data_IF_024365629322
#
_entry.id   IF_024365629322
#
_cell.length_a   1.000
_cell.length_b   1.000
_cell.length_c   1.000
_cell.angle_alpha   90.00
_cell.angle_beta   90.00
_cell.angle_gamma   90.00
#
_symmetry.space_group_name_H-M   'P 1'
#
loop_
_entity.id
_entity.type
_entity.pdbx_description
1 polymer ?
#
# COMPACT_ATOMS: atom_id res chain seq x y z
N UNK A 1 -7.07 4.07 15.41
CA UNK A 1 -6.09 4.34 16.18
C UNK A 1 -4.04 3.96 15.33
N UNK A 2 -4.04 4.67 14.10
CA UNK A 2 -3.34 5.07 13.46
C UNK A 2 -2.22 6.09 13.71
N UNK A 3 -2.34 6.56 14.96
CA UNK A 3 -1.82 8.14 15.12
C UNK A 3 -0.35 7.61 15.85
N UNK A 4 -0.28 7.04 15.88
CA UNK A 4 1.58 6.44 16.66
C UNK A 4 2.85 5.93 16.29
N UNK A 5 2.27 5.56 14.74
CA UNK A 5 3.98 5.34 13.85
C UNK A 5 4.14 6.91 13.63
N UNK A 6 3.54 7.66 12.55
CA UNK A 6 4.05 8.97 12.36
C UNK A 6 4.62 9.97 13.64
N UNK A 7 4.48 9.81 14.90
CA UNK A 7 4.93 10.50 16.22
C UNK A 7 6.35 9.53 16.13
N UNK A 8 6.29 8.50 16.43
CA UNK A 8 7.57 7.52 16.62
C UNK A 8 8.27 8.06 15.71
N UNK A 9 7.80 7.79 14.23
CA UNK A 9 8.92 8.22 12.97
C UNK A 9 9.17 9.48 13.09
N UNK A 10 8.18 10.71 13.16
CA UNK A 10 8.96 11.84 13.34
C UNK A 10 9.73 12.04 14.72
N UNK A 11 9.66 11.95 15.93
CA UNK A 11 10.38 11.19 16.83
C UNK A 11 12.06 10.74 16.66
N UNK A 12 12.21 9.42 15.82
CA UNK A 12 13.24 9.17 15.32
C UNK A 12 14.37 10.02 14.58
N UNK A 13 13.60 10.78 13.64
CA UNK A 13 13.96 11.77 12.79
C UNK A 13 14.60 12.77 13.61
N UNK A 14 13.98 13.18 14.64
CA UNK A 14 14.51 14.19 15.16
C UNK A 14 15.53 14.16 16.29
N UNK A 15 15.70 12.58 16.46
CA UNK A 15 16.60 11.92 17.50
C UNK A 15 18.25 12.13 16.34
N UNK A 16 17.82 11.15 15.17
CA UNK A 16 19.14 11.52 13.93
C UNK A 16 19.48 12.88 13.48
N UNK A 17 18.56 13.86 13.66
CA UNK A 17 19.05 15.23 13.32
C UNK A 17 19.50 15.98 14.47
N UNK A 18 19.00 15.49 15.60
CA UNK A 18 19.73 16.06 16.91
C UNK A 18 21.40 15.17 17.39
N UNK A 19 21.63 14.12 16.72
CA UNK A 19 22.94 13.14 16.11
C UNK A 19 23.57 13.91 15.48
N UNK A 20 22.94 14.31 14.19
CA UNK A 20 23.87 15.17 13.36
C UNK A 20 24.39 16.66 14.19
N UNK A 21 23.66 17.19 14.43
CA UNK A 21 23.79 18.72 14.83
C UNK A 21 24.78 18.51 16.15
N UNK A 22 24.54 17.72 16.88
CA UNK A 22 25.15 17.40 18.16
C UNK A 22 27.02 17.09 17.97
N UNK A 23 27.04 16.35 16.47
CA UNK A 23 28.82 15.82 15.87
C UNK A 23 28.97 16.99 15.05
N UNK A 24 28.42 17.43 14.72
CA UNK A 24 28.28 19.04 13.83
C UNK A 24 28.79 20.27 13.83
N UNK A 25 28.04 20.84 15.06
CA UNK A 25 27.80 21.93 15.51
C UNK A 25 28.99 23.12 15.95
N UNK A 26 29.92 22.04 16.40
CA UNK A 26 31.33 22.44 16.66
C UNK A 26 32.52 23.30 16.15
N UNK A 27 32.90 22.40 15.17
CA UNK A 27 33.49 22.82 13.82
C UNK A 27 33.87 23.35 12.50
N UNK A 28 32.49 23.35 12.25
CA UNK A 28 31.85 23.74 10.77
C UNK A 28 31.50 25.62 10.53
N UNK A 29 31.33 26.42 11.58
CA UNK A 29 30.87 27.56 11.77
C UNK A 29 31.76 28.08 11.26
N UNK A 30 33.14 28.03 12.08
CA UNK A 30 34.00 29.15 12.07
C UNK A 30 35.26 29.26 10.96
N UNK A 31 35.70 28.10 9.89
CA UNK A 31 36.34 28.18 8.69
C UNK A 31 35.80 28.75 7.50
N UNK A 32 34.04 28.73 7.45
CA UNK A 32 33.09 28.94 6.21
C UNK A 32 33.11 29.78 6.26
N UNK A 33 33.15 30.10 7.00
CA UNK A 33 32.15 32.42 7.13
C UNK A 33 33.08 33.07 5.96
N UNK A 34 34.19 32.87 6.06
CA UNK A 34 34.81 33.87 4.81
C UNK A 34 34.83 33.54 3.52
N UNK A 35 34.53 32.64 2.93
CA UNK A 35 34.41 32.02 1.86
C UNK A 35 33.16 32.05 0.74
N UNK A 36 31.74 31.82 1.97
CA UNK A 36 30.59 32.09 1.47
C UNK A 36 29.91 33.41 1.87
N UNK A 37 30.62 34.50 2.71
CA UNK A 37 30.01 35.54 2.24
C UNK A 37 30.02 36.38 1.00
N UNK A 38 31.31 35.78 -0.11
CA UNK A 38 30.97 36.36 -1.42
C UNK A 38 29.90 35.41 -1.83
N UNK A 39 29.77 33.91 -1.85
CA UNK A 39 28.32 33.31 -2.69
C UNK A 39 27.06 34.17 -2.44
N UNK A 40 27.05 34.25 -0.59
CA UNK A 40 25.71 34.07 -0.09
C UNK A 40 25.15 36.35 -0.98
N UNK A 41 26.10 36.85 -1.42
CA UNK A 41 25.49 38.27 -2.10
C UNK A 41 25.69 37.96 -3.47
N UNK A 42 25.37 36.86 -4.04
CA UNK A 42 24.57 36.30 -5.35
C UNK A 42 23.59 35.52 -5.45
N UNK A 43 23.28 34.84 -4.39
CA UNK A 43 22.21 34.03 -4.23
C UNK A 43 21.17 34.60 -2.94
N UNK A 44 19.90 35.29 -3.88
CA UNK A 44 19.09 36.13 -2.99
C UNK A 44 18.42 35.26 -1.97
N UNK A 45 17.85 33.94 -2.35
CA UNK A 45 17.02 33.16 -1.82
C UNK A 45 17.48 31.56 -1.83
N UNK A 46 17.32 31.03 -0.89
CA UNK A 46 17.43 29.25 -1.12
C UNK A 46 16.20 28.95 -0.49
N UNK A 47 15.57 28.00 -1.53
CA UNK A 47 14.14 27.57 -0.94
C UNK A 47 14.58 25.95 -0.75
N UNK A 48 14.37 25.12 0.15
CA UNK A 48 14.21 23.61 0.30
C UNK A 48 13.00 23.12 -0.03
N UNK A 49 13.02 22.63 -0.55
CA UNK A 49 11.60 21.65 -1.18
C UNK A 49 11.83 20.34 -0.70
N UNK A 50 10.78 19.93 -0.44
CA UNK A 50 10.62 18.22 0.32
C UNK A 50 10.28 17.92 -0.79
N UNK A 51 10.54 16.38 -0.73
CA UNK A 51 9.58 15.31 -1.89
C UNK A 51 8.57 15.11 -1.88
N UNK A 52 7.79 14.71 -2.76
CA UNK A 52 6.49 14.61 -2.74
C UNK A 52 6.06 13.25 -2.10
N UNK A 53 4.72 13.30 -1.74
CA UNK A 53 4.70 11.93 -0.55
C UNK A 53 3.49 11.09 -1.29
N UNK A 54 3.60 9.66 -1.35
CA UNK A 54 2.80 9.37 -2.09
C UNK A 54 1.38 8.19 -1.24
N UNK A 55 1.01 9.45 -0.01
CA UNK A 55 0.74 9.21 1.16
C UNK A 55 -0.92 8.22 0.66
N UNK A 56 -1.60 7.00 1.16
CA UNK A 56 -2.79 6.84 1.37
C UNK A 56 -3.72 6.24 0.33
N UNK A 57 -2.68 6.38 -1.42
CA UNK A 57 -3.90 5.84 -1.86
C UNK A 57 -4.38 3.94 -1.31
N UNK A 58 -3.42 3.41 -0.68
CA UNK A 58 -3.60 2.18 -0.36
C UNK A 58 -3.69 1.77 1.09
N UNK A 59 -4.30 3.06 1.94
CA UNK A 59 -3.27 3.17 3.58
C UNK A 59 -4.76 2.52 3.81
N UNK A 60 -5.87 2.20 3.84
CA UNK A 60 -6.77 1.48 3.78
C UNK A 60 -6.36 0.23 4.25
N UNK A 61 -5.87 -0.61 3.85
CA UNK A 61 -5.29 -1.91 3.98
C UNK A 61 -4.24 -1.80 4.86
N UNK A 62 -3.44 -1.33 5.24
CA UNK A 62 -2.86 -1.45 6.74
C UNK A 62 -3.33 -2.01 7.87
N UNK A 63 -2.63 -2.52 8.31
CA UNK A 63 -3.13 -3.21 9.99
C UNK A 63 -2.05 -3.19 10.84
N UNK A 64 -2.68 -3.67 12.26
CA UNK A 64 -1.88 -3.58 12.91
C UNK A 64 -0.39 -3.84 12.83
N UNK A 65 0.84 -3.38 13.55
CA UNK A 65 1.95 -3.89 13.46
C UNK A 65 2.03 -4.94 13.85
N UNK A 66 3.22 -5.84 13.16
CA UNK A 66 3.37 -7.29 13.90
C UNK A 66 5.16 -7.53 13.98
N UNK A 67 5.35 -7.38 14.89
CA UNK A 67 7.00 -7.45 15.51
C UNK A 67 7.51 -8.54 15.45
N UNK A 68 6.68 -10.15 15.91
CA UNK A 68 6.95 -11.06 16.38
C UNK A 68 6.06 -12.10 14.73
N UNK A 69 7.12 -12.96 14.58
CA UNK A 69 6.72 -13.91 13.50
C UNK A 69 7.00 -13.86 12.28
N UNK A 70 7.04 -14.42 11.25
CA UNK A 70 7.11 -13.93 10.18
C UNK A 70 6.45 -14.74 9.46
N UNK A 71 4.96 -15.30 9.93
CA UNK A 71 4.16 -16.07 9.18
C UNK A 71 3.01 -15.10 9.83
N UNK A 72 1.98 -14.74 8.98
CA UNK A 72 0.35 -14.28 9.20
C UNK A 72 -0.34 -15.47 9.27
N UNK A 73 -1.44 -15.93 9.91
CA UNK A 73 -2.09 -17.29 9.77
C UNK A 73 -3.76 -16.39 9.55
N UNK A 74 -4.42 -17.10 8.80
CA UNK A 74 -5.90 -16.73 8.50
C UNK A 74 -6.49 -17.78 8.39
N UNK A 75 -7.76 -18.24 9.55
CA UNK A 75 -8.40 -19.35 9.83
C UNK A 75 -9.93 -18.95 9.41
N UNK A 76 -10.02 -19.73 8.38
CA UNK A 76 -11.62 -19.63 8.43
C UNK A 76 -12.23 -20.91 8.58
N UNK A 77 -13.78 -20.76 9.43
CA UNK A 77 -14.90 -21.62 9.79
C UNK A 77 -15.94 -21.83 7.94
N UNK A 78 -15.63 -22.90 7.67
CA UNK A 78 -16.62 -23.41 6.91
C UNK A 78 -17.73 -23.54 6.69
N UNK A 79 -18.95 -23.36 6.43
CA UNK A 79 -20.68 -22.84 6.21
C UNK A 79 -20.80 -24.33 6.49
N UNK A 80 -21.31 -25.66 7.14
CA UNK A 80 -22.22 -26.41 6.90
C UNK A 80 -23.20 -26.46 6.66
N UNK A 81 -23.79 -27.45 5.83
CA UNK A 81 -25.18 -27.87 4.89
C UNK A 81 -26.12 -28.09 6.21
N UNK A 82 -26.69 -27.75 6.15
CA UNK A 82 -28.20 -28.36 7.25
C UNK A 82 -28.31 -30.00 6.60
N UNK A 83 -28.58 -30.75 7.39
CA UNK A 83 -29.16 -32.46 7.15
C UNK A 83 -30.89 -32.75 7.43
N UNK A 84 -31.35 -33.45 6.65
CA UNK A 84 -32.56 -33.40 7.21
C UNK A 84 -32.63 -34.23 8.40
N UNK A 85 -33.68 -33.65 9.47
CA UNK A 85 -33.94 -34.67 10.60
C UNK A 85 -34.43 -35.69 10.21
N UNK A 86 -34.35 -36.73 10.56
CA UNK A 86 -34.79 -38.19 10.53
C UNK A 86 -34.53 -38.25 11.85
N UNK A 87 -35.29 -38.78 12.64
CA UNK A 87 -35.44 -39.77 14.29
C UNK A 87 -35.19 -40.86 13.78
N UNK A 88 -35.89 -41.75 12.71
CA UNK A 88 -35.00 -43.16 12.65
C UNK A 88 -33.73 -43.63 11.64
N UNK A 89 -32.67 -42.50 12.02
CA UNK A 89 -31.87 -42.51 10.95
C UNK A 89 -30.81 -43.60 11.73
N UNK A 90 -29.97 -44.55 10.86
CA UNK A 90 -29.13 -45.53 11.02
C UNK A 90 -28.02 -45.54 11.86
N UNK A 91 -27.79 -43.77 11.63
CA UNK A 91 -26.68 -43.24 12.39
C UNK A 91 -26.93 -42.30 12.94
N UNK A 92 -27.43 -42.23 13.96
CA UNK A 92 -27.81 -41.03 14.78
C UNK A 92 -26.81 -39.90 15.70
N UNK A 93 -25.80 -40.15 15.51
CA UNK A 93 -24.86 -39.73 15.38
C UNK A 93 -23.42 -39.33 14.81
N UNK A 94 -24.08 -39.42 13.61
CA UNK A 94 -22.94 -39.44 12.13
C UNK A 94 -22.91 -37.40 12.25
N UNK A 95 -21.96 -36.69 12.87
CA UNK A 95 -21.77 -35.29 12.57
C UNK A 95 -20.95 -35.22 11.39
N UNK A 96 -21.10 -34.06 10.72
CA UNK A 96 -20.09 -33.70 9.68
C UNK A 96 -19.03 -33.09 11.00
N UNK A 97 -17.82 -33.45 10.57
CA UNK A 97 -16.49 -32.82 10.98
C UNK A 97 -16.20 -31.56 9.85
N UNK A 98 -16.71 -30.11 10.56
CA UNK A 98 -15.77 -29.04 10.29
C UNK A 98 -14.20 -29.06 9.85
N UNK A 99 -13.86 -29.06 8.99
CA UNK A 99 -12.32 -28.59 8.73
C UNK A 99 -11.98 -27.47 8.42
N UNK A 100 -11.49 -26.48 9.19
CA UNK A 100 -11.30 -24.71 8.97
C UNK A 100 -10.25 -24.78 7.54
N UNK A 101 -10.16 -24.04 7.01
CA UNK A 101 -9.34 -23.59 6.25
C UNK A 101 -8.41 -22.55 6.85
N UNK A 102 -7.17 -22.94 6.74
CA UNK A 102 -6.03 -22.36 7.13
C UNK A 102 -5.32 -21.81 6.19
N UNK A 103 -4.69 -20.43 5.95
CA UNK A 103 -3.68 -19.47 5.32
C UNK A 103 -3.03 -19.21 5.45
N UNK A 104 -1.27 -19.26 5.23
CA UNK A 104 -0.61 -19.12 5.63
C UNK A 104 0.72 -18.07 4.66
N UNK A 105 0.88 -16.87 5.13
CA UNK A 105 0.97 -15.68 4.65
C UNK A 105 2.50 -15.65 5.22
N UNK A 106 3.94 -15.68 4.48
CA UNK A 106 5.14 -14.96 4.85
C UNK A 106 5.43 -13.74 4.48
N UNK A 107 6.63 -13.24 5.45
CA UNK A 107 7.27 -11.76 5.20
C UNK A 107 7.58 -12.18 3.35
N UNK A 108 6.91 -10.98 3.10
CA UNK A 108 7.31 -10.64 1.82
C UNK A 108 7.61 -9.33 0.70
N UNK A 109 8.18 -8.58 1.96
CA UNK A 109 8.90 -7.38 1.71
C UNK A 109 9.82 -7.31 2.96
N UNK A 110 10.68 -6.84 2.40
CA UNK A 110 12.28 -6.66 2.76
C UNK A 110 13.29 -5.51 2.14
N UNK A 111 13.21 -4.19 2.39
CA UNK A 111 13.22 -2.79 1.73
C UNK A 111 14.17 -2.34 2.39
N UNK A 112 15.52 -1.78 2.21
CA UNK A 112 16.57 -0.71 3.14
C UNK A 112 16.73 0.20 2.06
N UNK A 113 16.43 1.25 2.35
CA UNK A 113 16.66 2.45 1.73
C UNK A 113 18.27 3.41 2.43
N UNK A 114 19.20 3.84 1.67
CA UNK A 114 20.15 4.28 2.25
C UNK A 114 19.88 5.78 1.80
N UNK A 115 20.60 6.75 2.64
CA UNK A 115 20.99 7.92 2.46
C UNK A 115 22.23 8.57 2.91
N UNK A 116 23.24 9.26 1.94
CA UNK A 116 24.70 9.42 2.58
C UNK A 116 25.20 10.95 2.05
N UNK A 117 25.40 11.72 3.64
CA UNK A 117 25.58 12.93 3.70
C UNK A 117 27.88 12.98 3.65
N UNK A 118 27.65 13.68 2.95
CA UNK A 118 29.23 13.66 2.88
C UNK A 118 30.06 15.13 3.39
N UNK A 119 30.66 15.26 4.14
CA UNK A 119 31.16 17.19 5.24
C UNK A 119 30.97 17.67 3.84
N UNK A 120 31.89 17.74 2.31
CA UNK A 120 31.72 18.38 1.74
C UNK A 120 30.71 19.28 1.13
N UNK A 121 29.72 18.03 0.85
CA UNK A 121 28.28 18.22 0.28
C UNK A 121 27.40 19.66 1.03
N UNK A 122 27.72 19.01 2.75
CA UNK A 122 27.41 19.93 3.83
C UNK A 122 27.72 21.52 3.96
N UNK A 123 29.61 21.18 3.54
CA UNK A 123 29.88 22.96 3.28
C UNK A 123 29.45 23.60 2.21
N UNK A 124 29.53 23.25 0.78
CA UNK A 124 29.61 23.83 -0.21
C UNK A 124 27.38 24.14 -0.04
N UNK A 125 26.86 23.62 0.42
CA UNK A 125 25.00 23.61 0.26
C UNK A 125 24.68 24.36 0.86
N UNK A 126 25.17 25.46 1.87
CA UNK A 126 24.83 26.32 3.19
C UNK A 126 25.58 27.50 3.91
N UNK A 127 25.22 28.27 4.09
CA UNK A 127 25.62 29.40 4.88
C UNK A 127 25.45 29.78 5.73
N UNK A 128 24.25 28.77 6.57
CA UNK A 128 23.64 28.94 7.99
C UNK A 128 23.02 27.80 8.48
N UNK A 129 22.84 27.50 9.87
CA UNK A 129 22.73 26.60 10.31
C UNK A 129 21.21 25.87 10.27
N UNK A 130 20.36 26.89 9.94
CA UNK A 130 19.07 26.97 9.87
C UNK A 130 18.57 26.17 8.43
N UNK A 131 19.46 26.46 7.42
CA UNK A 131 18.81 25.83 6.33
C UNK A 131 20.03 24.49 6.03
N UNK A 132 20.84 24.44 6.94
CA UNK A 132 21.25 23.39 7.01
C UNK A 132 20.54 22.04 7.34
N UNK A 133 20.02 22.52 8.22
CA UNK A 133 18.54 21.65 9.42
C UNK A 133 17.80 21.09 8.30
N UNK A 134 17.30 22.14 7.52
CA UNK A 134 15.88 21.97 6.87
C UNK A 134 16.03 21.14 5.92
N UNK A 135 17.25 21.12 5.16
CA UNK A 135 18.10 20.28 3.93
C UNK A 135 18.18 18.83 4.45
N UNK A 136 18.32 18.22 5.53
CA UNK A 136 19.24 17.20 6.17
C UNK A 136 17.76 16.62 6.31
N UNK A 137 16.85 17.47 7.29
CA UNK A 137 15.40 17.01 7.21
C UNK A 137 14.50 16.28 6.03
N UNK A 138 14.69 17.48 4.74
CA UNK A 138 14.26 17.00 3.63
C UNK A 138 14.86 15.60 3.23
N UNK A 139 16.05 15.86 3.40
CA UNK A 139 16.85 14.39 2.49
C UNK A 139 16.41 13.37 3.47
N UNK A 140 16.13 13.33 5.02
CA UNK A 140 15.82 12.21 5.33
C UNK A 140 14.12 11.81 5.30
N UNK A 141 13.62 12.98 4.97
CA UNK A 141 12.13 12.36 4.50
C UNK A 141 12.12 11.99 2.65
N UNK A 142 13.04 12.21 2.46
CA UNK A 142 12.89 11.79 0.51
C UNK A 142 13.18 10.26 0.97
N UNK A 143 13.71 9.38 2.09
CA UNK A 143 13.72 7.98 2.58
C UNK A 143 12.41 7.06 2.79
N UNK A 144 11.03 8.05 3.46
CA UNK A 144 10.10 7.84 3.64
C UNK A 144 9.07 8.21 2.18
N UNK A 145 9.37 8.87 1.74
CA UNK A 145 8.68 9.72 0.16
C UNK A 145 9.09 8.02 -0.53
N UNK A 146 10.13 7.83 -0.81
CA UNK A 146 10.89 6.86 -1.39
C UNK A 146 10.17 5.37 -1.40
N UNK A 147 9.61 4.83 -0.02
CA UNK A 147 9.09 3.78 0.47
C UNK A 147 7.71 4.02 -0.04
N UNK A 148 7.55 5.28 0.21
CA UNK A 148 5.66 5.48 0.05
C UNK A 148 5.39 4.95 -1.38
N UNK A 149 6.31 5.28 -2.09
CA UNK A 149 6.61 4.92 -3.42
C UNK A 149 6.75 3.74 -4.15
N UNK A 150 7.54 3.05 -3.74
CA UNK A 150 7.67 1.66 -3.79
C UNK A 150 6.25 0.70 -3.39
N UNK A 151 5.96 0.91 -1.86
CA UNK A 151 5.15 0.14 -1.55
C UNK A 151 3.36 0.72 -2.29
N UNK A 152 3.68 1.57 -2.85
CA UNK A 152 2.41 1.95 -3.79
C UNK A 152 2.43 0.79 -5.23
N UNK A 153 3.80 0.86 -6.07
CA UNK A 153 4.32 -0.06 -6.95
C UNK A 153 4.07 -1.32 -6.69
N UNK A 154 4.46 -1.71 -5.29
CA UNK A 154 4.44 -2.85 -4.73
C UNK A 154 2.60 -3.46 -4.94
N UNK A 155 2.00 -2.45 -4.30
CA UNK A 155 0.51 -2.57 -4.37
C UNK A 155 -0.36 -3.21 -5.59
N UNK A 156 0.41 -2.36 -6.08
CA UNK A 156 -0.53 -2.56 -8.16
C UNK A 156 0.03 -3.54 -8.20
N UNK A 157 1.39 -4.32 -7.98
CA UNK A 157 2.09 -5.48 -8.58
C UNK A 157 1.08 -6.56 -7.76
N UNK A 158 0.77 -6.56 -6.64
CA UNK A 158 0.38 -7.15 -5.56
C UNK A 158 -1.20 -7.54 -5.74
N UNK A 159 -1.77 -6.59 -5.93
CA UNK A 159 -3.29 -7.02 -6.37
C UNK A 159 -3.41 -7.20 -7.90
N UNK A 160 -2.49 -6.66 -8.69
CA UNK A 160 -2.82 -7.71 -10.27
C UNK A 160 -2.22 -8.94 -10.56
N UNK A 161 -2.20 -9.29 -9.49
CA UNK A 161 -1.89 -11.24 -9.61
C UNK A 161 -2.94 -11.70 -9.55
N UNK A 162 -2.71 -12.08 -11.12
CA UNK A 162 -3.85 -13.26 -11.56
C UNK A 162 -4.26 -14.50 -10.64
N UNK A 163 -3.04 -15.00 -9.94
CA UNK A 163 -3.46 -15.93 -9.14
C UNK A 163 -3.73 -16.18 -7.78
N UNK A 164 -4.92 -14.64 -7.58
CA UNK A 164 -5.43 -14.20 -6.21
C UNK A 164 -6.94 -14.48 -6.86
N UNK A 165 -7.36 -14.67 -7.72
CA UNK A 165 -8.79 -14.67 -8.33
C UNK A 165 -8.68 -15.74 -8.94
N UNK A 166 -10.21 -16.22 -8.73
CA UNK A 166 -10.94 -17.42 -9.05
C UNK A 166 -11.00 -17.32 -10.66
N UNK A 167 -10.85 -18.66 -11.54
CA UNK A 167 -10.61 -18.95 -12.86
C UNK A 167 -12.03 -18.48 -13.79
N UNK A 168 -13.42 -17.70 -12.92
CA UNK A 168 -14.56 -17.75 -13.00
C UNK A 168 -14.55 -16.04 -12.64
N UNK A 169 -13.53 -15.56 -11.80
CA UNK A 169 -13.61 -14.10 -11.44
C UNK A 169 -12.74 -13.10 -11.81
N UNK A 170 -12.20 -14.16 -12.96
CA UNK A 170 -11.20 -13.08 -13.95
C UNK A 170 -11.45 -12.76 -15.34
N UNK A 171 -12.43 -11.82 -15.80
CA UNK A 171 -12.89 -11.98 -16.87
C UNK A 171 -13.04 -10.83 -18.15
N UNK A 172 -12.88 -10.89 -18.90
CA UNK A 172 -12.73 -10.07 -20.23
C UNK A 172 -13.81 -9.20 -20.50
N UNK A 173 -13.73 -7.58 -20.05
CA UNK A 173 -15.56 -7.18 -20.51
C UNK A 173 -15.56 -7.17 -21.96
N UNK A 174 -16.73 -7.25 -22.06
CA UNK A 174 -17.56 -7.31 -23.57
C UNK A 174 -16.75 -6.15 -24.41
N UNK A 175 -17.23 -4.79 -23.96
CA UNK A 175 -16.41 -3.60 -24.40
C UNK A 175 -15.80 -2.57 -23.32
N UNK A 176 -15.08 -1.68 -24.19
CA UNK A 176 -14.31 -0.73 -23.20
C UNK A 176 -15.24 0.85 -23.07
N UNK A 177 -16.41 0.54 -22.70
CA UNK A 177 -17.60 1.68 -22.40
C UNK A 177 -17.55 1.85 -20.93
N UNK A 178 -18.25 2.88 -20.90
CA UNK A 178 -18.81 3.47 -19.36
C UNK A 178 -19.78 2.83 -18.67
N UNK A 179 -20.80 2.20 -19.97
CA UNK A 179 -22.17 1.39 -19.99
C UNK A 179 -21.55 0.34 -19.06
N UNK A 180 -20.69 -0.50 -20.18
CA UNK A 180 -20.62 -2.14 -19.90
C UNK A 180 -19.82 -2.54 -18.30
N UNK A 181 -19.03 -1.36 -18.02
CA UNK A 181 -17.65 -1.25 -17.08
C UNK A 181 -19.13 -1.06 -16.11
N UNK A 182 -19.82 -0.41 -15.81
CA UNK A 182 -20.72 0.14 -14.48
C UNK A 182 -21.69 -0.87 -14.58
N UNK A 183 -22.21 -1.48 -15.79
CA UNK A 183 -23.11 -2.99 -15.06
C UNK A 183 -22.32 -3.64 -14.92
N UNK A 184 -20.99 -4.73 -15.22
CA UNK A 184 -20.23 -5.56 -14.44
C UNK A 184 -19.88 -4.84 -13.22
N UNK A 185 -19.90 -3.92 -12.57
CA UNK A 185 -19.16 -3.66 -11.73
C UNK A 185 -20.43 -3.79 -10.70
N UNK A 186 -21.65 -3.52 -11.16
CA UNK A 186 -23.38 -3.44 -10.28
C UNK A 186 -23.34 -4.96 -10.21
N UNK A 187 -23.49 -6.28 -11.38
CA UNK A 187 -23.29 -7.27 -11.24
C UNK A 187 -22.96 -8.05 -10.38
N UNK A 188 -21.57 -7.77 -10.58
CA UNK A 188 -20.65 -8.65 -9.97
C UNK A 188 -20.79 -7.96 -7.78
N UNK A 189 -20.35 -6.47 -7.83
CA UNK A 189 -21.13 -6.06 -6.47
C UNK A 189 -22.11 -6.61 -5.64
N UNK A 190 -23.37 -6.91 -6.95
CA UNK A 190 -24.62 -7.34 -6.20
C UNK A 190 -24.79 -8.71 -5.99
N UNK A 191 -23.86 -9.83 -6.87
CA UNK A 191 -23.58 -11.14 -6.73
C UNK A 191 -22.84 -11.41 -5.66
N UNK A 192 -22.01 -10.76 -5.53
CA UNK A 192 -20.86 -11.07 -3.99
C UNK A 192 -21.51 -10.52 -2.28
N UNK A 193 -22.68 -9.87 -2.83
CA UNK A 193 -23.38 -9.93 -1.59
C UNK A 193 -24.48 -10.79 -0.76
N UNK A 194 -24.15 -11.74 -2.09
CA UNK A 194 -25.04 -12.80 -1.26
C UNK A 194 -23.73 -14.45 -1.50
N UNK A 195 -24.41 -15.22 -0.36
CA UNK A 195 -23.43 -16.17 -0.11
C UNK A 195 -23.38 -17.00 -1.79
N UNK A 196 -22.05 -16.84 -2.55
CA UNK A 196 -21.71 -17.59 -3.43
C UNK A 196 -20.23 -18.03 -3.44
N UNK A 197 -19.52 -19.18 -4.32
CA UNK A 197 -18.44 -19.94 -4.25
C UNK A 197 -17.58 -19.08 -5.57
N UNK A 198 -18.02 -18.74 -6.22
CA UNK A 198 -17.61 -18.18 -7.82
C UNK A 198 -16.66 -17.32 -7.71
N UNK A 199 -16.31 -16.56 -6.70
CA UNK A 199 -15.46 -14.94 -6.51
C UNK A 199 -14.22 -15.34 -5.76
N UNK A 200 -14.39 -16.71 -4.97
CA UNK A 200 -12.92 -17.14 -4.13
C UNK A 200 -12.05 -18.42 -4.88
N UNK A 201 -10.81 -18.42 -4.50
CA UNK A 201 -9.49 -19.16 -5.33
C UNK A 201 -10.42 -20.66 -4.48
N UNK A 202 -10.43 -20.66 -3.05
CA UNK A 202 -10.79 -21.67 -2.27
C UNK A 202 -12.39 -22.58 -2.74
N UNK A 203 -13.11 -21.85 -3.47
CA UNK A 203 -14.65 -22.31 -4.15
C UNK A 203 -15.12 -22.34 -2.60
N UNK A 204 -14.85 -21.68 -1.60
CA UNK A 204 -15.80 -21.54 -0.37
C UNK A 204 -16.47 -20.67 -0.50
N UNK A 205 -18.38 -21.37 0.19
CA UNK A 205 -18.95 -20.44 0.48
C UNK A 205 -18.53 -18.81 1.14
N UNK A 206 -18.37 -17.75 0.41
CA UNK A 206 -18.81 -16.37 1.34
C UNK A 206 -19.30 -15.19 0.46
N UNK A 207 -19.42 -14.63 1.54
CA UNK A 207 -20.55 -13.24 1.61
C UNK A 207 -19.50 -11.65 1.86
N UNK A 208 -19.85 -11.29 0.70
CA UNK A 208 -18.91 -9.59 1.32
C UNK A 208 -19.95 -8.33 1.27
N UNK A 209 -19.87 -7.98 2.57
CA UNK A 209 -20.66 -6.93 3.06
C UNK A 209 -19.58 -5.39 2.52
N UNK A 210 -18.59 -5.26 2.81
CA UNK A 210 -17.68 -4.47 2.37
C UNK A 210 -17.17 -4.64 1.03
N UNK A 211 -16.84 -3.78 0.45
CA UNK A 211 -16.08 -4.21 -1.02
C UNK A 211 -15.85 -2.52 -1.55
N UNK A 212 -14.64 -2.76 -2.25
CA UNK A 212 -13.27 -1.84 -2.32
C UNK A 212 -13.30 -1.71 -3.60
N UNK A 213 -13.33 -0.83 -4.81
CA UNK A 213 -13.19 -0.80 -5.90
C UNK A 213 -11.92 -0.39 -6.79
N UNK A 214 -11.23 -1.08 -6.97
CA UNK A 214 -9.32 -0.34 -7.13
C UNK A 214 -10.01 -0.27 -8.98
N UNK A 215 -10.02 0.95 -9.16
CA UNK A 215 -10.15 1.58 -10.78
C UNK A 215 -9.33 1.99 -11.87
N UNK A 216 -8.71 1.96 -12.96
CA UNK A 216 -8.44 2.89 -13.52
C UNK A 216 -8.50 4.07 -13.72
N UNK A 217 -8.04 5.80 -13.98
CA UNK A 217 -8.07 6.62 -13.80
C UNK A 217 -9.34 6.84 -15.20
N UNK A 218 -8.90 6.39 -16.34
CA UNK A 218 -9.34 5.79 -17.57
C UNK A 218 -10.59 5.74 -17.21
N UNK A 219 -11.00 4.32 -16.74
CA UNK A 219 -12.16 3.48 -16.73
C UNK A 219 -13.11 4.52 -16.04
N UNK A 220 -12.69 5.00 -14.89
CA UNK A 220 -13.48 6.06 -13.92
C UNK A 220 -14.10 6.90 -14.52
N UNK A 221 -13.41 7.71 -15.49
CA UNK A 221 -13.63 8.55 -16.44
C UNK A 221 -14.73 8.20 -17.67
N UNK A 222 -14.28 6.97 -18.30
CA UNK A 222 -15.64 6.58 -18.60
C UNK A 222 -16.90 6.37 -18.44
N UNK A 223 -17.03 5.07 -16.87
CA UNK A 223 -18.24 6.01 -16.26
C UNK A 223 -18.90 7.03 -15.53
N UNK A 224 -17.63 8.10 -14.98
CA UNK A 224 -18.50 9.50 -15.10
C UNK A 224 -19.10 9.97 -16.14
N UNK A 225 -18.50 9.85 -16.87
CA UNK A 225 -19.21 10.28 -18.31
C UNK A 225 -20.56 9.48 -18.73
N UNK A 226 -20.65 8.01 -18.62
CA UNK A 226 -21.64 7.58 -19.03
C UNK A 226 -22.98 8.33 -18.15
N UNK A 227 -22.63 7.93 -16.60
CA UNK A 227 -23.35 8.26 -15.31
C UNK A 227 -24.11 9.51 -15.66
N UNK A 228 -23.07 10.69 -15.71
CA UNK A 228 -23.49 12.18 -15.92
C UNK A 228 -25.07 11.96 -16.84
N UNK A 229 -24.82 11.61 -18.07
CA UNK A 229 -25.99 11.56 -19.00
C UNK A 229 -27.29 11.23 -18.64
N UNK A 230 -26.99 9.63 -18.20
CA UNK A 230 -28.23 8.96 -17.44
C UNK A 230 -28.93 9.19 -16.17
N UNK A 231 -27.93 9.60 -14.95
CA UNK A 231 -28.42 9.66 -13.98
C UNK A 231 -28.32 10.93 -13.25
N UNK A 232 -27.20 12.12 -13.85
CA UNK A 232 -27.17 13.14 -13.32
C UNK A 232 -26.08 13.14 -12.11
N UNK A 233 -25.22 11.84 -12.09
CA UNK A 233 -24.30 11.51 -11.06
C UNK A 233 -23.18 11.22 -11.31
N UNK A 234 -21.84 10.78 -10.55
CA UNK A 234 -20.85 10.33 -10.58
C UNK A 234 -21.01 8.73 -9.81
N UNK A 235 -19.87 7.94 -9.84
CA UNK A 235 -19.93 6.69 -9.54
C UNK A 235 -20.02 6.60 -8.33
N UNK A 236 -19.49 7.27 -7.51
CA UNK A 236 -19.14 7.51 -5.63
C UNK A 236 -20.14 7.34 -5.16
N UNK A 237 -21.19 8.62 -5.85
CA UNK A 237 -22.56 9.07 -5.26
C UNK A 237 -23.62 7.66 -5.92
N UNK A 238 -23.56 6.74 -6.09
CA UNK A 238 -24.35 5.59 -6.58
C UNK A 238 -24.24 4.36 -6.06
N UNK A 239 -22.73 3.99 -6.06
CA UNK A 239 -22.19 2.41 -5.60
C UNK A 239 -22.03 2.13 -4.39
N UNK A 240 -22.17 3.34 -3.31
CA UNK A 240 -21.96 3.24 -1.71
C UNK A 240 -20.45 1.93 -1.47
N UNK A 241 -20.06 2.06 -2.80
CA UNK A 241 -18.66 0.86 -2.54
C UNK A 241 -17.52 2.34 -2.55
N UNK A 242 -15.89 1.84 -1.68
CA UNK A 242 -15.12 2.43 -1.66
C UNK A 242 -14.29 2.75 -2.59
N UNK A 243 -13.84 3.36 -2.77
CA UNK A 243 -13.07 3.57 -4.14
C UNK A 243 -11.59 3.80 -4.39
N UNK A 244 -11.07 3.15 -4.78
CA UNK A 244 -9.26 3.68 -5.09
C UNK A 244 -9.10 3.36 -6.23
N UNK A 245 -8.62 5.18 -7.00
CA UNK A 245 -8.68 5.56 -8.06
C UNK A 245 -6.64 5.09 -8.40
N UNK A 246 -6.44 4.48 -9.74
CA UNK A 246 -4.98 4.30 -10.07
C UNK A 246 -4.54 4.37 -11.22
N UNK A 247 -3.10 5.15 -11.42
CA UNK A 247 -3.31 5.29 -12.96
C UNK A 247 -3.03 4.06 -13.59
N UNK A 248 -2.62 3.07 -13.72
CA UNK A 248 -2.42 1.52 -14.39
C UNK A 248 -2.56 0.11 -13.64
N UNK A 249 -2.73 -0.46 -13.86
CA UNK A 249 -1.99 -2.11 -13.29
C UNK A 249 -0.67 -2.27 -13.79
N UNK A 250 -0.36 -3.23 -12.38
CA UNK A 250 1.06 -3.63 -13.65
C UNK A 250 0.22 -5.24 -13.93
N UNK A 251 1.16 -5.25 -15.37
CA UNK A 251 0.70 -6.35 -16.25
C UNK A 251 1.98 -7.59 -15.61
N UNK A 252 1.44 -8.47 -14.62
CA UNK A 252 2.58 -9.53 -13.96
C UNK A 252 2.77 -10.22 -15.10
N UNK A 253 2.18 -11.05 -16.20
CA UNK A 253 2.56 -11.89 -17.15
C UNK A 253 1.48 -11.96 -17.84
N UNK A 254 2.24 -10.90 -19.57
CA UNK A 254 1.40 -11.51 -20.39
C UNK A 254 0.69 -10.19 -21.22
N UNK A 255 -0.13 -9.75 -21.81
CA UNK A 255 -0.91 -8.67 -22.85
C UNK A 255 -2.39 -8.53 -21.71
N UNK A 256 -2.59 -9.09 -20.38
CA UNK A 256 -3.81 -8.77 -19.79
C UNK A 256 -4.05 -7.48 -19.27
N UNK A 257 -4.54 -6.49 -19.64
CA UNK A 257 -4.41 -4.68 -19.23
C UNK A 257 -5.60 -5.05 -18.42
N UNK A 258 -5.74 -4.86 -17.13
CA UNK A 258 -6.64 -4.95 -16.30
C UNK A 258 -7.00 -3.55 -16.10
N UNK A 259 -8.73 -3.53 -15.96
CA UNK A 259 -9.39 -2.33 -16.02
C UNK A 259 -10.22 -2.05 -15.11
N UNK A 260 -10.66 -2.67 -13.91
CA UNK A 260 -10.81 -2.86 -12.30
C UNK A 260 -10.67 -3.95 -11.56
N UNK A 261 -10.95 -3.80 -10.26
CA UNK A 261 -10.96 -4.97 -9.55
C UNK A 261 -11.67 -4.87 -8.40
N UNK A 262 -12.64 -5.65 -7.89
CA UNK A 262 -13.37 -5.66 -6.83
C UNK A 262 -12.73 -6.24 -5.90
N UNK A 263 -12.85 -6.23 -4.93
CA UNK A 263 -12.20 -6.40 -3.37
C UNK A 263 -12.67 -6.81 -2.38
N UNK A 264 -13.34 -7.56 -1.61
CA UNK A 264 -13.68 -7.97 0.03
C UNK A 264 -12.64 -7.07 0.94
N UNK A 265 -12.90 -6.10 1.86
CA UNK A 265 -12.11 -5.37 2.41
C UNK A 265 -10.99 -6.28 3.50
N UNK A 266 -11.73 -7.52 4.05
CA UNK A 266 -11.14 -8.34 4.58
C UNK A 266 -10.18 -8.99 4.07
N UNK A 267 -9.93 -9.31 2.51
CA UNK A 267 -9.53 -9.88 1.63
C UNK A 267 -7.98 -9.31 1.98
N UNK A 268 -7.65 -8.21 1.47
CA UNK A 268 -6.38 -7.43 1.47
C UNK A 268 -5.59 -6.81 3.06
N UNK A 269 -4.87 -6.93 2.63
CA UNK A 269 -4.14 -6.13 4.27
C UNK A 269 -2.39 -6.78 3.99
N UNK A 270 -2.05 -5.24 4.37
CA UNK A 270 -0.60 -5.08 4.66
C UNK A 270 -0.11 -4.93 6.29
N UNK A 271 0.73 -5.98 6.32
CA UNK A 271 0.95 -5.66 8.57
C UNK A 271 2.33 -5.52 8.28
N UNK A 272 2.51 -4.38 8.78
CA UNK A 272 4.21 -3.72 8.81
C UNK A 272 4.62 -4.58 9.92
N UNK A 273 6.36 -4.33 9.66
CA UNK A 273 7.37 -4.34 11.06
C UNK A 273 7.48 -3.25 11.49
N UNK A 274 8.03 -2.75 12.82
CA UNK A 274 8.62 -2.08 13.33
C UNK A 274 9.86 -1.53 12.49
N UNK A 275 9.96 -0.50 11.61
CA UNK A 275 11.30 0.18 11.00
C UNK A 275 12.01 0.72 11.62
N UNK A 276 13.45 -0.34 10.98
CA UNK A 276 14.88 0.34 11.56
C UNK A 276 15.46 1.02 11.02
N UNK A 277 15.83 2.18 11.43
CA UNK A 277 16.92 3.18 11.28
C UNK A 277 18.31 2.93 11.89
N UNK A 278 19.10 3.12 11.06
CA UNK A 278 20.76 2.65 11.74
C UNK A 278 21.23 3.78 10.93
N UNK A 279 22.31 4.36 11.67
CA UNK A 279 23.47 5.05 11.02
C UNK A 279 24.73 4.77 11.18
N UNK A 280 25.80 5.18 9.90
CA UNK A 280 27.20 4.75 10.71
C UNK A 280 27.58 5.92 9.60
N UNK A 281 29.00 6.08 10.18
CA UNK A 281 29.72 7.49 10.30
C UNK A 281 30.95 7.00 9.85
N UNK A 282 31.46 6.73 8.30
CA UNK A 282 32.79 6.64 7.38
C UNK A 282 33.73 7.47 7.82
N UNK A 283 34.77 7.41 8.63
CA UNK A 283 35.91 8.29 9.19
C UNK A 283 36.77 8.79 7.61
N UNK A 284 37.37 7.64 6.87
CA UNK A 284 37.95 7.27 5.68
C UNK A 284 37.35 8.65 4.87
N UNK A 285 36.15 8.43 4.56
CA UNK A 285 35.44 9.27 3.79
C UNK A 285 34.59 10.20 4.20
N UNK A 286 34.57 10.79 5.61
CA UNK A 286 34.09 11.76 6.04
C UNK A 286 32.47 11.82 5.44
N UNK A 287 31.93 11.30 5.64
CA UNK A 287 30.55 11.09 4.98
C UNK A 287 29.79 10.05 6.18
N UNK A 288 28.37 10.20 6.52
CA UNK A 288 27.79 9.40 7.54
C UNK A 288 26.53 9.34 6.64
N UNK A 289 26.33 7.47 6.39
CA UNK A 289 25.33 7.11 5.91
C UNK A 289 23.88 6.63 7.17
N UNK A 290 23.11 7.12 6.30
CA UNK A 290 21.81 6.34 7.60
C UNK A 290 20.99 5.50 6.80
N UNK A 291 20.72 4.53 6.78
CA UNK A 291 19.70 3.35 6.70
C UNK A 291 18.28 3.31 7.27
N UNK A 292 17.44 3.09 6.31
CA UNK A 292 16.32 2.84 7.36
C UNK A 292 15.15 1.61 6.68
N UNK A 293 15.30 0.53 7.25
CA UNK A 293 14.76 -0.75 6.67
C UNK A 293 13.76 -0.87 7.12
N UNK A 294 12.26 -1.57 6.14
CA UNK A 294 11.30 -1.93 6.36
C UNK A 294 11.00 -3.43 5.96
N UNK A 295 9.99 -3.93 6.88
CA UNK A 295 9.90 -5.43 6.10
C UNK A 295 8.38 -5.57 6.96
N UNK A 296 7.52 -5.84 6.03
CA UNK A 296 6.24 -6.58 6.22
C UNK A 296 5.67 -7.17 5.37
N UNK A 297 4.40 -7.63 5.64
CA UNK A 297 3.49 -8.73 4.73
C UNK A 297 2.29 -8.35 4.03
N UNK A 298 2.42 -8.24 2.63
CA UNK A 298 1.88 -8.32 2.12
C UNK A 298 0.33 -9.64 1.95
N UNK A 299 -1.03 -9.54 2.08
CA UNK A 299 -1.78 -10.66 2.47
C UNK A 299 -3.00 -10.25 1.25
N UNK A 300 -3.32 -11.65 1.03
CA UNK A 300 -4.94 -11.85 -0.05
C UNK A 300 -5.17 -12.57 0.05
N UNK A 301 -6.28 -12.69 1.21
CA UNK A 301 -7.15 -13.95 1.48
C UNK A 301 -8.06 -14.71 0.32
N UNK A 302 -7.50 -15.73 0.06
CA UNK A 302 -8.05 -16.47 -0.95
C UNK A 302 -9.47 -16.87 -0.91
N UNK A 303 -10.08 -17.17 0.10
CA UNK A 303 -11.42 -17.57 0.80
C UNK A 303 -12.06 -16.67 0.36
N UNK A 304 -12.19 -15.38 0.72
CA UNK A 304 -12.25 -13.98 0.15
C UNK A 304 -12.59 -13.50 -1.26
N UNK A 305 -13.98 -12.72 -1.31
CA UNK A 305 -14.28 -12.72 -2.95
C UNK A 305 -13.41 -11.67 -3.22
N UNK A 306 -13.26 -11.93 -4.62
CA UNK A 306 -12.23 -10.71 -5.55
C UNK A 306 -12.51 -11.48 -7.02
N UNK A 307 -12.79 -10.15 -7.83
CA UNK A 307 -13.02 -9.93 -9.10
C UNK A 307 -12.37 -9.30 -9.86
N UNK A 308 -11.58 -9.66 -10.94
CA UNK A 308 -11.02 -8.84 -11.78
C UNK A 308 -11.50 -8.62 -13.38
N UNK A 309 -11.45 -7.38 -13.83
CA UNK A 309 -11.81 -7.55 -15.55
C UNK A 309 -10.63 -6.33 -16.10
N UNK A 310 -10.72 -7.49 -17.11
CA UNK A 310 -9.43 -6.96 -17.71
C UNK A 310 -10.21 -6.25 -19.32
N UNK A 311 -9.48 -5.45 -19.97
CA UNK A 311 -9.85 -5.18 -21.46
C UNK A 311 -9.94 -6.58 -22.30
N UNK A 312 -10.82 -6.00 -23.16
CA UNK A 312 -11.26 -7.21 -24.29
C UNK A 312 -10.32 -7.74 -25.02
#
# INVERSE_FOLDING_TARGET
MATNTDTEWTARLNSILTNINSNYSGTFVSGANNLYTTLYNRIGRTIVDGPDHCKGIFGKFNKAVTDYGDTIEFIKSKILAGQAYDPNAATPFGGSRNVPIAEYWKENESLQYEIQFTEQDMQKAFTNANTMGDFVAAQLDTLQASREYDQFITWKKFVSDKSKFAAGAYQALTAMTGADIWNTIREVTQAMRFPTDDYNVQGDVAMSTDLTLIITAEAHRLIDSHLAVIYHKDLVGLTGLDIIDVDSFATPTGTDEIVFEIWDDRALGYYPKTPRATANYNGRALSMSNFLTFQGTYTAAQYRNAYCAIKP
#
